data_IF_536084396592
#
_entry.id   IF_536084396592
#
_cell.length_a   1.000
_cell.length_b   1.000
_cell.length_c   1.000
_cell.angle_alpha   90.00
_cell.angle_beta   90.00
_cell.angle_gamma   90.00
#
_symmetry.space_group_name_H-M   'P 1'
#
loop_
_entity.id
_entity.type
_entity.pdbx_description
1 polymer ?
#
# COMPACT_ATOMS: atom_id res chain seq x y z
N UNK A 1 12.57 3.03 21.75
CA UNK A 1 12.13 2.44 20.35
C UNK A 1 11.08 3.21 20.09
N UNK A 2 10.30 3.95 21.17
CA UNK A 2 8.81 4.29 20.84
C UNK A 2 8.86 5.58 20.19
N UNK A 3 8.01 5.34 19.39
CA UNK A 3 7.59 6.34 18.26
C UNK A 3 7.50 5.92 16.83
N UNK A 4 8.51 5.52 16.63
CA UNK A 4 8.87 5.40 15.01
C UNK A 4 8.00 4.61 13.88
N UNK A 5 7.41 3.76 14.82
CA UNK A 5 5.68 3.05 14.34
C UNK A 5 4.61 3.90 14.01
N UNK A 6 4.75 5.12 14.68
CA UNK A 6 3.65 6.36 14.95
C UNK A 6 4.03 7.01 13.64
N UNK A 7 4.82 7.54 13.54
CA UNK A 7 5.84 8.04 12.20
C UNK A 7 5.08 7.98 10.81
N UNK A 8 5.21 6.16 10.97
CA UNK A 8 4.72 5.75 9.67
C UNK A 8 3.17 5.87 9.63
N UNK A 9 2.70 5.31 11.09
CA UNK A 9 0.90 5.43 10.85
C UNK A 9 0.83 6.85 10.36
N UNK A 10 1.10 7.86 10.69
CA UNK A 10 0.67 9.04 10.77
C UNK A 10 1.07 9.01 9.11
N UNK A 11 1.98 9.10 8.96
CA UNK A 11 2.09 9.65 7.10
C UNK A 11 1.08 8.46 6.38
N UNK A 12 0.55 7.31 6.65
CA UNK A 12 -0.08 6.67 5.98
C UNK A 12 -0.96 7.06 6.23
N UNK A 13 -1.71 7.38 7.20
CA UNK A 13 -2.77 8.07 7.43
C UNK A 13 -3.39 9.69 6.59
N UNK A 14 -2.19 10.79 6.56
CA UNK A 14 -2.01 11.63 5.87
C UNK A 14 -2.03 11.05 4.91
N UNK A 15 -1.61 10.25 4.12
CA UNK A 15 -1.67 10.26 2.81
C UNK A 15 -2.96 9.05 2.24
N UNK A 16 -3.94 8.78 3.00
CA UNK A 16 -4.97 8.11 2.83
C UNK A 16 -6.15 9.60 2.61
N UNK A 17 -5.99 10.03 3.82
CA UNK A 17 -6.90 11.18 3.91
C UNK A 17 -6.44 12.39 2.52
N UNK A 18 -5.44 12.46 2.27
CA UNK A 18 -5.25 13.83 1.11
C UNK A 18 -5.10 13.09 -0.08
N UNK A 19 -4.81 11.69 -0.30
CA UNK A 19 -4.67 11.32 -1.32
C UNK A 19 -5.71 11.50 -2.31
N UNK A 20 -6.79 11.00 -2.21
CA UNK A 20 -8.15 11.43 -3.44
C UNK A 20 -8.12 13.26 -3.78
N UNK A 21 -8.27 14.13 -2.73
CA UNK A 21 -8.26 15.24 -2.44
C UNK A 21 -7.17 16.02 -3.52
N UNK A 22 -6.04 15.28 -3.26
CA UNK A 22 -4.60 16.16 -4.09
C UNK A 22 -4.97 16.07 -5.81
N UNK A 23 -4.97 14.55 -6.05
CA UNK A 23 -5.15 14.15 -7.48
C UNK A 23 -6.26 15.01 -8.15
N UNK A 24 -7.18 15.71 -7.39
CA UNK A 24 -8.32 16.35 -8.71
C UNK A 24 -7.41 18.05 -9.13
N UNK A 25 -5.93 18.12 -8.04
CA UNK A 25 -5.48 19.75 -8.43
C UNK A 25 -4.57 19.25 -9.21
N UNK A 26 -3.79 20.74 -10.32
CA UNK A 26 -2.69 20.46 -10.76
C UNK A 26 -1.04 20.22 -10.37
N UNK A 27 -1.12 20.18 -9.31
CA UNK A 27 -0.25 20.19 -8.39
C UNK A 27 -0.11 19.51 -7.43
N UNK A 28 -1.33 18.32 -7.62
CA UNK A 28 -1.44 17.02 -6.71
C UNK A 28 -0.51 15.90 -7.13
N UNK A 29 -0.28 15.71 -8.26
CA UNK A 29 0.68 14.48 -8.22
C UNK A 29 1.82 14.85 -7.53
N UNK A 30 2.40 15.64 -7.80
CA UNK A 30 4.03 16.28 -6.98
C UNK A 30 3.84 16.17 -5.21
N UNK A 31 3.14 16.30 -5.02
CA UNK A 31 2.72 16.69 -3.55
C UNK A 31 1.98 14.89 -2.85
N UNK A 32 1.44 13.94 -4.00
CA UNK A 32 1.07 12.76 -3.77
C UNK A 32 2.46 11.66 -3.90
N UNK A 33 3.43 12.04 -4.84
CA UNK A 33 4.75 11.70 -4.35
C UNK A 33 6.07 12.21 -3.51
N UNK A 34 5.48 13.68 -3.07
CA UNK A 34 5.98 13.88 -1.77
C UNK A 34 5.50 13.46 -0.88
N UNK A 35 4.55 12.99 -0.24
CA UNK A 35 3.50 12.46 0.69
C UNK A 35 4.09 10.51 0.55
N UNK A 36 4.35 9.94 -0.51
CA UNK A 36 4.56 8.81 -0.50
C UNK A 36 5.82 8.74 -0.37
N UNK A 37 7.45 9.82 -0.39
CA UNK A 37 8.74 9.71 -0.55
C UNK A 37 8.85 9.70 1.22
N UNK A 38 7.57 10.50 2.33
CA UNK A 38 7.18 10.44 3.51
C UNK A 38 6.96 9.00 3.86
N UNK A 39 6.28 8.65 3.46
CA UNK A 39 5.98 6.66 3.92
C UNK A 39 7.55 6.10 3.37
N UNK A 40 7.69 5.86 2.40
CA UNK A 40 9.27 5.52 2.30
C UNK A 40 9.66 5.95 3.15
N UNK A 41 10.41 6.98 3.36
CA UNK A 41 11.54 7.13 3.85
C UNK A 41 11.28 6.81 5.63
N UNK A 42 10.11 6.93 6.49
CA UNK A 42 9.17 6.10 7.44
C UNK A 42 9.66 4.65 7.78
N UNK A 43 8.86 3.88 6.26
CA UNK A 43 9.52 2.40 6.00
C UNK A 43 10.54 1.96 6.35
N UNK A 44 11.92 2.75 5.98
CA UNK A 44 13.11 2.32 6.19
C UNK A 44 13.36 2.80 7.27
N UNK A 45 13.03 4.03 8.14
CA UNK A 45 13.31 4.04 9.67
C UNK A 45 12.75 2.97 10.67
N UNK A 46 11.72 2.20 10.09
CA UNK A 46 10.84 1.01 11.00
C UNK A 46 11.78 0.30 10.81
N UNK A 47 11.81 -0.16 9.86
CA UNK A 47 12.63 -1.94 8.60
C UNK A 47 13.49 -1.88 9.72
N UNK A 48 14.15 -0.73 9.43
CA UNK A 48 15.65 -0.35 9.91
C UNK A 48 16.71 -1.14 11.27
N UNK A 49 15.91 -1.69 12.16
CA UNK A 49 16.39 -2.05 13.23
C UNK A 49 17.46 -3.03 13.11
N UNK A 50 17.52 -3.94 12.04
CA UNK A 50 18.81 -4.91 11.95
C UNK A 50 19.30 -4.52 10.71
N UNK A 51 20.61 -4.35 10.57
CA UNK A 51 21.63 -4.45 9.40
C UNK A 51 21.03 -4.71 7.80
N UNK A 52 21.04 -5.86 7.93
CA UNK A 52 19.97 -6.89 6.51
C UNK A 52 18.90 -6.15 6.28
N UNK A 53 17.93 -5.97 6.97
CA UNK A 53 16.37 -5.54 6.63
C UNK A 53 17.09 -4.07 6.02
N UNK A 54 17.57 -3.16 6.96
CA UNK A 54 17.86 -1.88 6.91
C UNK A 54 18.29 -1.82 4.91
N UNK A 55 19.45 -2.69 5.08
CA UNK A 55 19.84 -3.02 3.25
C UNK A 55 19.31 -3.19 2.31
N UNK A 56 18.26 -4.03 2.54
CA UNK A 56 17.56 -4.37 1.69
C UNK A 56 15.97 -3.36 1.41
N UNK A 57 15.69 -2.70 2.28
CA UNK A 57 14.98 -1.66 2.58
C UNK A 57 15.35 -0.77 1.21
N UNK A 58 16.60 -0.23 1.85
CA UNK A 58 17.00 1.05 1.59
C UNK A 58 17.09 0.85 -0.38
N UNK A 59 17.74 -0.80 -0.23
CA UNK A 59 18.04 -1.24 -2.13
C UNK A 59 16.67 -0.88 -2.67
N UNK A 60 15.74 -1.62 -2.06
CA UNK A 60 14.37 -1.15 -2.89
C UNK A 60 13.42 0.20 -2.70
N UNK A 61 13.84 0.76 -2.03
CA UNK A 61 13.42 1.92 -1.69
C UNK A 61 14.13 2.98 -2.75
N UNK A 62 15.37 3.26 -2.81
CA UNK A 62 16.19 4.15 -3.45
C UNK A 62 15.39 3.91 -5.06
N UNK A 63 15.65 2.66 -5.73
CA UNK A 63 14.80 2.54 -7.51
C UNK A 63 13.59 2.99 -7.12
N UNK A 64 12.87 2.68 -6.03
CA UNK A 64 11.58 2.83 -6.29
C UNK A 64 10.93 4.49 -6.33
N UNK A 65 11.90 5.41 -5.47
CA UNK A 65 11.61 6.46 -5.55
C UNK A 65 12.23 7.16 -6.58
N UNK A 66 13.47 7.04 -7.25
CA UNK A 66 14.10 7.38 -8.70
C UNK A 66 13.36 6.84 -9.59
N UNK A 67 12.38 5.59 -9.95
CA UNK A 67 11.31 5.34 -10.61
C UNK A 67 9.64 6.25 -10.48
N UNK A 68 9.54 6.33 -9.16
CA UNK A 68 8.49 7.52 -8.94
C UNK A 68 8.52 8.73 -9.44
N UNK A 69 9.91 9.15 -9.01
CA UNK A 69 9.98 10.85 -10.05
C UNK A 69 10.40 10.95 -11.01
N UNK A 70 11.28 10.05 -11.57
CA UNK A 70 11.60 9.92 -12.86
C UNK A 70 10.44 9.76 -14.10
N UNK A 71 9.26 9.22 -13.52
CA UNK A 71 8.13 9.02 -14.64
C UNK A 71 7.06 10.02 -14.81
N UNK A 72 7.22 11.55 -13.72
CA UNK A 72 6.64 12.44 -13.71
C UNK A 72 7.57 13.35 -15.05
N UNK A 73 8.82 13.66 -14.91
CA UNK A 73 9.57 14.00 -16.26
C UNK A 73 9.40 13.38 -17.77
N UNK A 74 9.94 11.95 -17.42
CA UNK A 74 9.97 10.90 -18.57
C UNK A 74 8.44 10.19 -18.49
N UNK A 75 7.38 10.66 -19.19
CA UNK A 75 5.75 9.71 -19.12
C UNK A 75 6.15 8.43 -20.39
N UNK A 76 5.53 6.96 -19.70
CA UNK A 76 5.94 6.07 -20.76
C UNK A 76 5.62 4.86 -19.67
N UNK A 77 4.76 3.39 -20.74
CA UNK A 77 4.40 2.66 -19.92
C UNK A 77 5.30 1.88 -19.28
N UNK A 78 6.14 1.71 -19.66
CA UNK A 78 7.60 0.79 -19.09
C UNK A 78 7.71 1.40 -18.03
N UNK A 79 8.47 2.40 -17.77
CA UNK A 79 8.58 3.38 -16.77
C UNK A 79 7.51 2.99 -15.73
N UNK A 80 6.32 3.43 -15.82
CA UNK A 80 5.54 3.09 -14.78
C UNK A 80 5.00 1.58 -14.98
N UNK A 81 5.05 0.31 -15.14
CA UNK A 81 5.77 -0.78 -14.91
C UNK A 81 6.55 -1.13 -13.99
N UNK A 82 7.73 -0.46 -14.41
CA UNK A 82 8.76 -0.57 -13.27
C UNK A 82 8.92 -0.34 -12.10
N UNK A 83 8.24 0.87 -12.32
CA UNK A 83 7.53 1.77 -10.64
C UNK A 83 6.79 1.04 -9.90
N UNK A 84 5.73 0.62 -10.49
CA UNK A 84 4.82 -0.44 -9.59
C UNK A 84 5.37 -1.75 -9.36
N UNK A 85 6.24 -2.29 -9.99
CA UNK A 85 6.97 -3.92 -9.96
C UNK A 85 7.63 -3.53 -8.69
N UNK A 86 8.47 -2.36 -8.89
CA UNK A 86 9.10 -1.78 -7.37
C UNK A 86 8.64 -1.48 -6.16
N UNK A 87 7.24 -0.77 -6.25
CA UNK A 87 6.51 -0.39 -5.33
C UNK A 87 5.91 -1.55 -4.78
N UNK A 88 5.55 -2.80 -5.68
CA UNK A 88 4.93 -3.42 -4.67
C UNK A 88 5.75 -4.42 -3.84
N UNK A 89 6.94 -4.54 -4.88
CA UNK A 89 8.22 -5.45 -4.12
C UNK A 89 8.50 -4.50 -2.77
N UNK A 90 8.36 -3.17 -2.90
CA UNK A 90 8.86 -2.64 -1.50
C UNK A 90 8.03 -2.92 -0.50
N UNK A 91 6.92 -2.57 -1.22
CA UNK A 91 5.68 -2.61 0.44
C UNK A 91 5.55 -3.73 0.66
N UNK A 92 5.08 -5.07 0.11
CA UNK A 92 5.11 -6.16 0.38
C UNK A 92 6.39 -6.58 1.29
N UNK A 93 7.73 -6.10 0.91
CA UNK A 93 8.67 -6.34 1.99
C UNK A 93 8.82 -5.57 2.95
N UNK A 94 8.13 -4.64 3.17
CA UNK A 94 7.80 -3.44 4.22
C UNK A 94 6.70 -4.28 5.79
N UNK A 95 5.77 -4.69 4.39
CA UNK A 95 4.85 -5.45 5.35
C UNK A 95 4.89 -6.36 5.87
N UNK A 96 5.85 -7.38 5.55
CA UNK A 96 5.99 -8.67 5.90
C UNK A 96 7.01 -8.38 7.11
N UNK A 97 7.91 -7.47 7.03
CA UNK A 97 8.87 -7.65 7.70
C UNK A 97 7.95 -6.66 9.02
N UNK A 98 7.37 -5.59 8.96
CA UNK A 98 6.60 -5.28 10.25
C UNK A 98 5.62 -6.41 10.85
N UNK A 99 4.88 -7.17 9.69
CA UNK A 99 3.98 -8.34 10.12
C UNK A 99 4.93 -9.20 11.12
N UNK A 100 5.91 -9.86 10.37
CA UNK A 100 6.34 -10.59 11.81
C UNK A 100 7.06 -10.07 12.87
N UNK A 101 7.31 -8.55 12.86
CA UNK A 101 7.93 -7.56 14.19
C UNK A 101 6.54 -8.09 14.92
N UNK A 102 5.53 -7.73 14.61
CA UNK A 102 4.13 -7.76 15.51
C UNK A 102 3.72 -9.08 16.11
N UNK A 103 4.03 -9.49 15.14
CA UNK A 103 3.67 -11.10 15.47
C UNK A 103 4.79 -12.02 17.16
N UNK A 104 6.00 -11.28 16.92
CA UNK A 104 7.53 -11.67 17.33
C UNK A 104 6.95 -10.68 18.69
N UNK A 105 6.55 -10.04 19.14
CA UNK A 105 6.38 -8.95 20.27
C UNK A 105 5.34 -9.90 20.91
N UNK A 106 5.84 -10.24 22.64
CA UNK A 106 4.68 -10.79 23.82
C UNK A 106 4.14 -10.00 24.54
N UNK A 107 4.36 -8.66 24.20
CA UNK A 107 3.57 -7.47 24.73
C UNK A 107 3.33 -6.47 23.92
N UNK A 108 1.59 -6.30 24.57
CA UNK A 108 0.81 -5.23 23.80
C UNK A 108 1.69 -3.80 24.70
N UNK A 109 1.62 -3.19 23.45
CA UNK A 109 2.40 -1.90 23.46
C UNK A 109 1.67 -0.90 22.57
N UNK A 110 1.45 0.44 22.84
CA UNK A 110 1.30 1.61 21.64
C UNK A 110 1.94 1.41 20.54
N UNK A 111 2.75 0.83 20.54
CA UNK A 111 4.29 0.77 19.52
C UNK A 111 3.55 -0.46 18.61
N UNK A 112 3.53 -1.69 19.64
CA UNK A 112 3.02 -3.10 18.67
C UNK A 112 1.45 -2.65 18.04
N UNK A 113 0.83 -1.80 18.42
CA UNK A 113 -0.82 -1.44 17.91
C UNK A 113 -0.68 -0.76 16.90
N UNK A 114 0.27 0.23 16.63
CA UNK A 114 0.49 1.17 15.83
C UNK A 114 1.31 0.72 14.55
N UNK A 115 1.72 -0.27 15.09
CA UNK A 115 3.02 -1.24 13.96
C UNK A 115 1.50 -2.37 13.23
N UNK A 116 1.19 -2.87 14.39
CA UNK A 116 -0.51 -3.48 13.53
C UNK A 116 -1.04 -2.59 12.84
N UNK A 117 -1.72 -1.81 13.32
CA UNK A 117 -2.24 -0.25 11.95
C UNK A 117 -1.53 -0.04 10.67
N UNK A 118 -0.65 -0.29 10.59
CA UNK A 118 0.20 0.16 10.06
C UNK A 118 0.47 -1.11 8.99
N UNK A 119 0.93 -2.57 9.36
CA UNK A 119 0.42 -3.63 8.05
C UNK A 119 -0.69 -3.43 7.50
N UNK A 120 -1.83 -3.08 8.19
CA UNK A 120 -3.02 -3.13 7.90
C UNK A 120 -3.20 -2.00 6.48
N UNK A 121 -2.82 -0.52 6.48
CA UNK A 121 -2.55 0.14 5.99
C UNK A 121 -1.68 0.01 4.81
N UNK A 122 -0.52 -0.77 4.50
CA UNK A 122 0.43 -0.87 3.70
C UNK A 122 -0.02 -2.26 2.99
N UNK A 123 -0.74 -3.20 3.38
CA UNK A 123 -1.81 -4.39 2.61
C UNK A 123 -2.22 -3.45 1.54
N UNK A 124 -3.39 -2.33 1.86
CA UNK A 124 -4.29 -1.84 0.95
C UNK A 124 -3.28 -0.93 0.23
N UNK A 125 -1.86 -0.25 0.28
CA UNK A 125 -1.11 0.35 -0.65
C UNK A 125 -0.34 -0.67 -1.83
N UNK A 126 -0.06 -1.97 -0.82
CA UNK A 126 0.15 -3.22 -2.02
C UNK A 126 -0.48 -3.43 -2.68
N UNK A 127 -1.60 -3.55 -1.94
CA UNK A 127 -2.67 -4.48 -3.25
C UNK A 127 -2.94 -3.96 -4.02
N UNK A 128 -3.72 -1.87 -4.08
CA UNK A 128 -3.67 -0.65 -4.66
C UNK A 128 -2.44 -1.00 -6.26
N UNK A 129 -1.16 -1.05 -5.49
CA UNK A 129 0.57 -1.21 -6.46
C UNK A 129 -0.02 -1.82 -7.18
N UNK A 130 -0.71 -3.65 -6.56
CA UNK A 130 -0.42 -4.40 -7.88
C UNK A 130 -1.82 -4.81 -9.10
N UNK A 131 -3.28 -3.89 -8.53
CA UNK A 131 -4.33 -3.51 -9.50
C UNK A 131 -4.09 -2.68 -10.25
N UNK A 132 -2.45 -1.52 -10.11
CA UNK A 132 -2.00 -1.06 -11.19
C UNK A 132 -1.37 -1.74 -12.03
N UNK A 133 -0.63 -2.79 -11.32
CA UNK A 133 0.15 -3.40 -12.84
C UNK A 133 -0.75 -4.15 -13.34
N UNK A 134 -1.79 -4.88 -12.99
CA UNK A 134 -3.00 -5.70 -13.45
C UNK A 134 -3.37 -4.80 -14.60
N UNK A 135 -4.05 -3.22 -14.06
CA UNK A 135 -4.43 -2.66 -15.17
C UNK A 135 -3.88 -1.78 -16.24
N UNK A 136 -2.65 -1.42 -15.74
CA UNK A 136 -1.62 -1.48 -17.34
C UNK A 136 -1.20 -2.75 -18.64
N UNK A 137 -1.94 -3.84 -18.12
CA UNK A 137 -1.26 -5.36 -18.64
C UNK A 137 -2.97 -5.32 -19.36
N UNK A 138 -4.16 -4.85 -18.64
CA UNK A 138 -5.22 -5.38 -18.66
C UNK A 138 -6.00 -4.11 -18.25
N UNK A 139 -6.41 -3.26 -19.33
CA UNK A 139 -7.23 -1.77 -18.75
C UNK A 139 -8.82 -2.16 -18.82
N UNK A 140 -8.86 -2.96 -19.47
CA UNK A 140 -10.75 -3.31 -19.74
C UNK A 140 -10.76 -4.81 -18.40
N UNK A 141 -9.67 -4.97 -17.62
CA UNK A 141 -10.04 -6.11 -16.71
C UNK A 141 -10.76 -5.23 -15.51
N UNK A 142 -10.87 -3.81 -15.16
CA UNK A 142 -11.48 -3.47 -14.30
C UNK A 142 -12.28 -2.03 -15.16
N UNK A 143 -13.94 -2.39 -14.65
CA UNK A 143 -14.91 -1.68 -14.74
C UNK A 143 -14.33 -0.19 -14.12
N UNK A 144 -14.37 1.16 -14.54
CA UNK A 144 -14.19 2.50 -13.63
C UNK A 144 -15.14 3.22 -14.01
N UNK A 145 -15.68 3.52 -12.77
CA UNK A 145 -16.56 5.13 -13.03
C UNK A 145 -16.92 6.09 -14.43
N UNK A 146 -18.28 6.33 -14.43
CA UNK A 146 -18.59 7.20 -15.35
C UNK A 146 -17.41 8.60 -15.40
N UNK A 147 -16.92 8.81 -16.47
CA UNK A 147 -16.16 9.85 -16.63
C UNK A 147 -14.64 9.72 -16.20
N UNK A 148 -13.67 8.86 -15.92
CA UNK A 148 -12.76 8.16 -15.84
C UNK A 148 -12.23 8.05 -17.30
N UNK A 149 -11.26 8.88 -17.89
CA UNK A 149 -10.60 8.32 -19.10
C UNK A 149 -9.07 7.87 -19.28
N UNK A 150 -9.15 7.13 -19.11
CA UNK A 150 -7.19 6.88 -19.29
C UNK A 150 -6.45 7.42 -19.97
N UNK A 151 -5.61 8.18 -19.38
CA UNK A 151 -4.78 8.46 -20.78
C UNK A 151 -3.89 7.61 -21.27
N UNK A 152 -4.31 7.58 -23.03
CA UNK A 152 -3.67 6.54 -23.25
C UNK A 152 -2.88 6.69 -25.02
N UNK A 153 -1.66 6.27 -25.07
CA UNK A 153 -0.95 6.31 -26.13
C UNK A 153 -1.69 5.22 -26.78
N UNK A 154 -2.17 5.08 -28.04
CA UNK A 154 -1.90 4.50 -28.75
C UNK A 154 -2.90 2.65 -28.69
N UNK A 155 -3.64 3.33 -28.07
CA UNK A 155 -4.59 2.62 -27.19
C UNK A 155 -4.04 1.89 -25.92
N UNK A 156 -3.00 2.05 -25.70
CA UNK A 156 -2.24 1.69 -24.57
C UNK A 156 -2.12 2.98 -23.20
N UNK A 157 -2.48 1.94 -22.27
CA UNK A 157 -2.87 3.10 -20.67
C UNK A 157 -1.55 3.55 -20.66
N UNK A 158 -1.16 4.72 -20.37
CA UNK A 158 0.22 5.07 -20.02
C UNK A 158 -0.10 5.66 -18.60
N UNK A 159 -1.02 5.90 -17.86
CA UNK A 159 -1.32 6.19 -17.14
C UNK A 159 -2.20 5.56 -15.90
N UNK A 160 -1.47 5.23 -14.74
CA UNK A 160 -2.65 4.32 -13.90
C UNK A 160 -3.38 5.20 -12.42
N UNK A 161 -4.53 5.19 -12.25
CA UNK A 161 -5.51 5.85 -11.19
C UNK A 161 -5.22 5.95 -10.24
N UNK A 162 -3.87 6.33 -9.89
CA UNK A 162 -3.69 5.14 -8.57
C UNK A 162 -4.08 5.72 -7.55
N UNK A 163 -4.69 6.81 -7.76
CA UNK A 163 -6.28 7.28 -6.31
C UNK A 163 -6.95 6.35 -6.20
N UNK A 164 -7.48 5.93 -7.52
CA UNK A 164 -8.83 4.91 -7.27
C UNK A 164 -8.69 3.43 -7.15
N UNK A 165 -7.43 3.16 -7.64
CA UNK A 165 -7.11 1.60 -7.83
C UNK A 165 -6.87 1.57 -5.95
N UNK A 166 -6.26 2.49 -5.75
CA UNK A 166 -5.81 2.62 -4.30
C UNK A 166 -7.20 2.71 -3.42
N UNK A 167 -8.23 3.49 -3.76
CA UNK A 167 -9.31 3.32 -3.03
C UNK A 167 -9.97 1.94 -3.43
N UNK A 168 -10.15 1.70 -4.75
CA UNK A 168 -10.89 -0.09 -4.31
C UNK A 168 -9.72 -0.82 -3.99
N UNK A 169 -8.90 -1.00 -3.60
CA UNK A 169 -8.19 -1.74 -2.60
C UNK A 169 -8.31 -1.61 -0.97
N UNK A 170 -8.86 -0.25 -0.40
CA UNK A 170 -9.23 -0.03 0.77
C UNK A 170 -10.83 -0.43 0.87
N UNK A 171 -11.77 -0.17 -0.29
CA UNK A 171 -12.80 -0.78 0.10
C UNK A 171 -12.86 -1.84 -0.28
N UNK A 172 -12.53 -2.90 -0.70
CA UNK A 172 -12.23 -4.51 -0.43
C UNK A 172 -11.86 -4.67 0.35
N UNK A 173 -10.42 -4.68 1.00
CA UNK A 173 -9.83 -4.83 2.18
C UNK A 173 -10.83 -4.54 3.35
N UNK A 174 -11.31 -3.34 3.76
CA UNK A 174 -12.24 -3.21 4.64
C UNK A 174 -14.04 -3.60 4.39
N UNK A 175 -13.79 -4.37 3.53
CA UNK A 175 -15.48 -5.04 2.79
C UNK A 175 -16.27 -4.49 2.87
N UNK A 176 -16.16 -3.04 2.54
CA UNK A 176 -17.16 -2.07 2.36
C UNK A 176 -17.59 -2.32 0.52
N UNK A 177 -17.26 -2.31 -0.21
CA UNK A 177 -17.80 -2.91 -1.33
C UNK A 177 -19.10 -1.52 -2.15
N UNK A 178 -18.35 -0.61 -2.08
CA UNK A 178 -19.17 0.29 -2.80
C UNK A 178 -19.76 -0.30 -4.58
N UNK A 179 -19.05 -0.79 -4.82
CA UNK A 179 -19.51 -1.21 -6.52
C UNK A 179 -19.22 -0.11 -7.45
N UNK A 180 -18.72 1.14 -7.54
CA UNK A 180 -18.27 1.92 -7.90
C UNK A 180 -17.18 1.69 -9.05
N UNK A 181 -16.27 0.64 -8.55
CA UNK A 181 -15.22 -0.05 -9.28
C UNK A 181 -15.45 -1.41 -8.76
N UNK A 182 -15.17 -2.26 -10.16
CA UNK A 182 -15.66 -3.72 -10.58
C UNK A 182 -14.29 -4.18 -11.20
N UNK A 183 -14.13 -5.80 -10.79
CA UNK A 183 -12.87 -6.18 -11.54
C UNK A 183 -13.95 -6.92 -12.53
N UNK A 184 -13.30 -7.02 -13.51
CA UNK A 184 -13.77 -8.06 -14.58
C UNK A 184 -13.10 -8.90 -15.43
N UNK A 185 -11.84 -8.89 -15.43
CA UNK A 185 -11.13 -10.09 -15.53
C UNK A 185 -10.70 -11.11 -14.99
N UNK A 186 -10.75 -12.18 -15.40
CA UNK A 186 -10.28 -12.99 -14.42
C UNK A 186 -9.26 -13.08 -13.46
N UNK A 187 -7.78 -12.27 -13.64
CA UNK A 187 -6.93 -11.83 -12.86
C UNK A 187 -7.10 -11.50 -12.29
N UNK A 188 -8.46 -9.69 -12.12
CA UNK A 188 -8.58 -8.84 -11.26
C UNK A 188 -9.51 -9.66 -10.27
N UNK A 189 -10.10 -10.59 -10.74
CA UNK A 189 -11.38 -11.64 -10.03
C UNK A 189 -10.35 -12.33 -8.91
N UNK A 190 -9.70 -12.43 -9.36
CA UNK A 190 -9.02 -13.99 -8.45
C UNK A 190 -8.12 -12.69 -6.90
N UNK A 191 -7.27 -11.75 -7.83
CA UNK A 191 -6.70 -11.22 -6.98
C UNK A 191 -7.08 -10.74 -5.91
N UNK A 192 -8.43 -9.80 -6.61
CA UNK A 192 -9.79 -9.18 -5.19
C UNK A 192 -9.54 -10.25 -4.04
N UNK A 193 -10.78 -11.10 -4.73
CA UNK A 193 -10.68 -12.41 -3.61
C UNK A 193 -9.67 -12.83 -2.73
N UNK A 194 -8.36 -12.95 -2.89
CA UNK A 194 -7.36 -13.15 -2.07
C UNK A 194 -6.98 -11.98 -1.15
N UNK A 195 -6.93 -10.78 -1.71
CA UNK A 195 -6.95 -9.08 -1.06
C UNK A 195 -8.24 -9.62 0.18
N UNK A 196 -9.19 -9.55 0.15
CA UNK A 196 -10.52 -10.14 0.68
C UNK A 196 -10.56 -10.95 1.63
N UNK A 197 -9.65 -11.87 1.39
CA UNK A 197 -9.30 -13.48 2.22
C UNK A 197 -8.23 -12.80 3.36
N UNK A 198 -6.95 -12.56 3.01
CA UNK A 198 -5.74 -11.76 3.91
C UNK A 198 -6.02 -10.84 4.46
N UNK A 199 -7.27 -10.10 4.23
CA UNK A 199 -7.44 -8.71 5.09
C UNK A 199 -8.45 -9.17 6.00
N UNK A 200 -9.12 -10.34 5.53
CA UNK A 200 -10.05 -10.47 7.05
C UNK A 200 -9.50 -11.89 7.97
N UNK A 201 -8.27 -12.20 7.50
CA UNK A 201 -7.95 -13.22 8.21
C UNK A 201 -7.04 -12.51 8.99
N UNK A 202 -5.96 -11.26 8.72
CA UNK A 202 -5.25 -10.84 9.28
C UNK A 202 -5.84 -9.84 10.76
N UNK A 203 -6.70 -9.46 10.37
CA UNK A 203 -7.80 -8.92 11.19
C UNK A 203 -7.80 -9.98 12.58
N UNK A 204 -8.62 -11.04 12.14
CA UNK A 204 -8.96 -12.02 13.31
C UNK A 204 -8.22 -12.82 13.70
N UNK A 205 -7.03 -12.50 13.10
CA UNK A 205 -5.74 -13.36 13.75
C UNK A 205 -5.05 -12.55 14.51
N UNK A 206 -5.28 -11.09 14.33
CA UNK A 206 -4.50 -10.00 15.09
C UNK A 206 -5.55 -9.73 16.11
N UNK A 207 -6.36 -9.71 16.67
CA UNK A 207 -7.58 -9.33 17.62
C UNK A 207 -7.85 -10.28 18.50
N UNK A 208 -7.69 -12.09 17.71
CA UNK A 208 -7.23 -12.87 18.70
C UNK A 208 -5.79 -13.14 19.46
N UNK A 209 -4.68 -12.65 18.97
CA UNK A 209 -3.60 -12.81 19.31
C UNK A 209 -3.50 -11.34 20.57
N UNK A 210 -4.02 -10.30 20.12
CA UNK A 210 -4.20 -9.07 21.40
C UNK A 210 -5.03 -9.23 22.48
N UNK A 211 -5.97 -10.04 22.28
CA UNK A 211 -7.19 -10.58 23.90
C UNK A 211 -6.03 -11.62 24.24
N UNK A 212 -4.94 -12.55 23.69
CA UNK A 212 -4.42 -13.60 24.47
C UNK A 212 -3.77 -13.41 25.24
N UNK A 213 -3.02 -12.02 24.44
CA UNK A 213 -1.71 -11.62 25.09
C UNK A 213 -2.14 -11.13 26.54
N UNK A 214 -3.05 -10.15 26.13
CA UNK A 214 -3.74 -9.25 27.56
C UNK A 214 -4.45 -10.10 28.54
N UNK A 215 -5.11 -11.34 27.97
CA UNK A 215 -5.46 -12.26 29.74
C UNK A 215 -4.25 -13.17 29.75
N UNK A 216 -3.22 -13.17 29.19
CA UNK A 216 -1.92 -14.19 29.96
C UNK A 216 -1.21 -12.71 30.79
N UNK A 217 -0.74 -11.39 30.41
CA UNK A 217 -0.74 -10.29 31.04
C UNK A 217 -1.55 -10.03 32.46
N UNK A 218 -2.68 -10.47 32.49
CA UNK A 218 -3.50 -10.36 33.48
C UNK A 218 -3.77 -11.41 34.36
N UNK A 219 -2.78 -12.01 34.59
CA UNK A 219 -2.80 -13.71 35.18
C UNK A 219 -1.57 -13.95 35.59
N UNK A 220 -0.44 -12.96 35.48
CA UNK A 220 1.28 -12.67 36.17
C UNK A 220 1.15 -11.07 37.60
#
# INVERSE_FOLDING_TARGET
>A
MHGRTVYLLVSLLILIALGPWLTERPLGRGLWELLFTLVTLSSIHVVGVKRGQAQISTLLALPTLASLWLRQVLPGVHLSQVALVLLTLFLLFTTVTVLLRVFAEETVTTDTLSAALCVYLLMGYMWGSLYGLIYLQTPSGFHLPMGWTPASENGIATDVPLNLITYFSFTTLTTLGYGDVLPVSGLARAAVILEGVFGQFYLAVLVARLVGLHIAAARR
#
